data_IF_067673379728
#
_entry.id   IF_067673379728
#
_cell.length_a   1.000
_cell.length_b   1.000
_cell.length_c   1.000
_cell.angle_alpha   90.00
_cell.angle_beta   90.00
_cell.angle_gamma   90.00
#
_symmetry.space_group_name_H-M   'P 1'
#
loop_
_entity.id
_entity.type
_entity.pdbx_description
1 polymer ?
#
# COMPACT_ATOMS: atom_id res chain seq x y z
N UNK A 1 -0.55 -22.97 -12.52
CA UNK A 1 0.53 -21.77 -12.01
C UNK A 1 0.12 -20.85 -11.05
N UNK A 2 0.64 -20.81 -10.07
CA UNK A 2 0.65 -19.20 -9.03
C UNK A 2 0.78 -18.28 -9.81
N UNK A 3 -0.38 -17.40 -9.65
CA UNK A 3 -0.48 -16.01 -9.84
C UNK A 3 0.58 -14.91 -9.42
N UNK A 4 1.27 -14.22 -9.85
CA UNK A 4 2.05 -13.68 -9.36
C UNK A 4 1.39 -11.95 -8.86
N UNK A 5 1.63 -11.84 -7.29
CA UNK A 5 0.88 -10.98 -6.34
C UNK A 5 1.91 -9.76 -6.27
N UNK A 6 1.37 -8.57 -6.61
CA UNK A 6 2.10 -7.13 -6.36
C UNK A 6 1.84 -6.64 -5.14
N UNK A 7 2.36 -6.10 -3.82
CA UNK A 7 1.86 -5.67 -3.21
C UNK A 7 2.95 -3.88 -2.55
N UNK A 8 1.43 -3.10 -2.14
CA UNK A 8 2.21 -1.60 -1.58
C UNK A 8 2.71 -1.71 -0.20
N UNK A 9 3.84 -1.39 0.42
CA UNK A 9 4.35 -1.39 1.94
C UNK A 9 4.12 0.17 2.08
N UNK A 10 3.11 0.83 2.97
CA UNK A 10 3.30 2.33 3.06
C UNK A 10 4.16 1.90 4.06
N UNK A 11 4.83 3.67 4.22
CA UNK A 11 6.14 3.36 5.79
C UNK A 11 5.42 4.82 6.18
N UNK A 12 5.17 4.26 7.71
CA UNK A 12 4.63 5.11 8.71
C UNK A 12 5.48 5.87 9.13
N UNK A 13 6.65 5.56 8.58
CA UNK A 13 8.20 6.62 9.12
C UNK A 13 8.44 7.44 8.40
N UNK A 14 8.04 7.89 7.19
CA UNK A 14 8.27 8.61 5.90
C UNK A 14 6.53 9.84 6.02
N UNK A 15 5.61 9.26 6.13
CA UNK A 15 4.69 9.67 5.42
C UNK A 15 3.41 10.26 7.08
N UNK A 16 2.92 11.35 6.93
CA UNK A 16 2.01 11.21 8.21
C UNK A 16 0.55 10.59 7.86
N UNK A 17 -0.02 10.53 9.29
CA UNK A 17 -1.59 9.34 9.00
C UNK A 17 -2.59 9.62 7.74
N UNK A 18 -2.82 10.60 7.42
CA UNK A 18 -3.67 11.11 6.36
C UNK A 18 -2.86 10.35 4.83
N UNK A 19 -1.51 11.36 4.70
CA UNK A 19 -0.90 10.66 3.56
C UNK A 19 -1.20 9.04 3.57
N UNK A 20 -0.69 8.09 4.41
CA UNK A 20 -0.97 6.69 4.49
C UNK A 20 -1.94 6.31 3.91
N UNK A 21 -3.09 6.86 4.23
CA UNK A 21 -4.38 6.13 4.01
C UNK A 21 -4.87 6.63 2.59
N UNK A 22 -4.41 7.72 2.03
CA UNK A 22 -4.34 8.10 0.67
C UNK A 22 -3.60 7.29 0.02
N UNK A 23 -2.28 7.20 0.37
CA UNK A 23 -1.26 6.24 -0.28
C UNK A 23 -2.18 4.85 -0.56
N UNK A 24 -2.61 4.62 0.74
CA UNK A 24 -3.42 2.71 0.54
C UNK A 24 -4.19 3.12 -0.33
N UNK A 25 -5.72 3.96 -0.57
CA UNK A 25 -5.83 3.93 -1.59
C UNK A 25 -5.19 4.06 -3.01
N UNK A 26 -4.78 4.62 -3.59
CA UNK A 26 -3.37 5.03 -4.82
C UNK A 26 -3.34 3.49 -4.93
N UNK A 27 -2.73 2.47 -3.86
CA UNK A 27 -2.32 1.63 -4.17
C UNK A 27 -3.36 0.43 -4.77
N UNK A 28 -4.96 0.66 -4.19
CA UNK A 28 -5.62 -0.22 -5.08
C UNK A 28 -6.18 0.39 -6.16
N UNK A 29 -6.03 1.85 -6.61
CA UNK A 29 -6.45 2.39 -7.59
C UNK A 29 -5.56 1.82 -8.85
N UNK A 30 -4.19 1.78 -8.57
CA UNK A 30 -3.18 1.36 -9.58
C UNK A 30 -3.29 -0.38 -9.81
N UNK A 31 -3.95 -1.19 -9.16
CA UNK A 31 -3.99 -2.29 -9.28
C UNK A 31 -2.90 -3.31 -8.26
N UNK A 32 -2.59 -2.70 -7.18
CA UNK A 32 -2.09 -3.47 -6.22
C UNK A 32 -3.13 -4.68 -5.54
N UNK A 33 -2.43 -5.67 -4.92
CA UNK A 33 -3.72 -6.95 -4.50
C UNK A 33 -3.45 -6.76 -2.87
N UNK A 34 -2.31 -5.94 -2.35
CA UNK A 34 -2.26 -5.69 -1.28
C UNK A 34 -1.48 -4.48 -0.40
N UNK A 35 -1.92 -3.55 0.32
CA UNK A 35 -1.68 -2.48 0.77
C UNK A 35 -0.89 -2.86 2.61
N UNK A 36 0.24 -2.47 3.13
CA UNK A 36 0.62 -2.90 4.08
C UNK A 36 1.30 -1.73 5.23
N UNK A 37 1.07 -1.22 6.23
CA UNK A 37 2.26 -0.70 6.65
C UNK A 37 2.29 -1.10 8.23
N UNK A 38 3.92 -0.56 8.91
CA UNK A 38 4.50 -1.08 9.84
C UNK A 38 3.70 -0.42 11.24
N UNK A 39 3.66 -0.86 12.18
CA UNK A 39 3.03 -0.67 13.74
C UNK A 39 4.00 0.74 13.91
#
# INVERSE_FOLDING_TARGET
>A
MAELKLGYKASAEQFAPRELVELGVLAEEHGMDSASVSD
#
